data_IF_611768188840
#
_entry.id   IF_611768188840
#
_cell.length_a   1.000
_cell.length_b   1.000
_cell.length_c   1.000
_cell.angle_alpha   90.00
_cell.angle_beta   90.00
_cell.angle_gamma   90.00
#
_symmetry.space_group_name_H-M   'P 1'
#
loop_
_entity.id
_entity.type
_entity.pdbx_description
1 polymer ?
#
# COMPACT_ATOMS: atom_id res chain seq x y z
N UNK A 1 9.62 -11.95 -13.52
CA UNK A 1 8.82 -11.75 -11.90
C UNK A 1 8.99 -10.37 -11.09
N UNK A 2 8.00 -9.54 -10.73
CA UNK A 2 8.57 -8.45 -10.33
C UNK A 2 8.82 -8.42 -8.83
N UNK A 3 10.27 -8.76 -8.38
CA UNK A 3 10.87 -8.97 -6.90
C UNK A 3 10.08 -8.36 -5.79
N UNK A 4 9.55 -7.34 -6.14
CA UNK A 4 9.11 -6.56 -4.89
C UNK A 4 7.77 -6.35 -4.40
N UNK A 5 6.83 -7.66 -5.53
CA UNK A 5 5.49 -7.36 -4.99
C UNK A 5 5.52 -8.68 -4.24
N UNK A 6 6.16 -9.49 -3.64
CA UNK A 6 6.42 -10.32 -2.86
C UNK A 6 6.90 -9.97 -1.08
N UNK A 7 7.96 -8.69 -1.29
CA UNK A 7 8.11 -8.35 0.01
C UNK A 7 6.78 -7.69 0.98
N UNK A 8 6.93 -8.39 2.17
CA UNK A 8 5.92 -7.98 3.03
C UNK A 8 6.18 -6.45 3.64
N UNK A 9 4.80 -5.95 3.35
CA UNK A 9 4.76 -4.03 4.03
C UNK A 9 4.92 -4.59 5.40
N UNK A 10 6.01 -3.77 6.17
CA UNK A 10 6.29 -3.49 7.64
C UNK A 10 4.80 -2.58 7.82
N UNK A 11 3.89 -2.92 8.83
CA UNK A 11 2.87 -1.95 9.59
C UNK A 11 3.93 -1.72 10.55
N UNK A 12 4.08 -0.02 10.47
CA UNK A 12 4.50 0.61 11.76
C UNK A 12 3.50 1.10 12.93
N UNK A 13 4.38 0.92 14.38
CA UNK A 13 3.40 0.62 15.52
C UNK A 13 1.92 1.50 15.54
N UNK A 14 2.31 2.72 15.01
CA UNK A 14 0.99 4.65 14.58
C UNK A 14 1.03 4.34 14.14
N UNK A 15 -0.17 3.09 12.88
CA UNK A 15 -0.50 2.64 12.02
C UNK A 15 -1.34 1.52 11.94
N UNK A 16 -2.31 1.98 12.10
CA UNK A 16 -3.82 0.80 12.25
C UNK A 16 -4.51 0.81 10.28
N UNK A 17 -4.68 -0.51 10.77
CA UNK A 17 -4.59 -0.65 9.03
C UNK A 17 -5.69 -2.08 9.06
N UNK A 18 -6.97 -1.49 8.50
CA UNK A 18 -8.56 -2.29 8.68
C UNK A 18 -8.83 -2.66 7.32
N UNK A 19 -9.25 -3.89 6.93
CA UNK A 19 -9.39 -4.37 5.64
C UNK A 19 -11.11 -4.99 5.73
N UNK A 20 -12.02 -4.43 4.56
CA UNK A 20 -13.42 -4.17 4.75
C UNK A 20 -13.99 -4.39 3.76
N UNK A 21 -14.57 -5.06 3.06
CA UNK A 21 -15.54 -5.49 1.60
C UNK A 21 -14.36 -4.79 0.67
N UNK A 22 -13.18 -5.30 0.37
CA UNK A 22 -12.15 -4.77 -0.42
C UNK A 22 -12.03 -3.43 -0.53
N UNK A 23 -12.60 -3.05 0.49
CA UNK A 23 -11.30 -1.56 1.11
C UNK A 23 -10.46 -1.54 2.12
N UNK A 24 -9.44 -1.23 1.29
CA UNK A 24 -8.01 -1.16 2.55
C UNK A 24 -8.13 0.24 3.46
N UNK A 25 -8.23 0.55 4.60
CA UNK A 25 -8.29 1.95 5.31
C UNK A 25 -6.93 1.95 6.49
N UNK A 26 -6.36 3.02 6.08
CA UNK A 26 -5.19 2.80 6.53
C UNK A 26 -4.98 4.40 7.54
N UNK A 27 -4.85 4.46 8.71
CA UNK A 27 -5.06 5.48 9.86
C UNK A 27 -4.16 5.28 10.61
N UNK A 28 -3.17 6.66 10.54
CA UNK A 28 -1.79 7.14 11.55
C UNK A 28 -1.94 8.44 11.54
N UNK A 29 -1.20 8.49 12.27
CA UNK A 29 -0.89 9.92 13.57
C UNK A 29 -1.35 11.47 12.17
N UNK A 30 -1.25 11.47 11.21
CA UNK A 30 -1.24 12.01 9.69
C UNK A 30 -2.71 12.09 9.41
N UNK A 31 -3.37 11.16 9.66
CA UNK A 31 -4.80 11.17 9.04
C UNK A 31 -5.12 9.37 8.76
N UNK A 32 -6.17 9.54 7.95
CA UNK A 32 -6.86 8.17 7.25
C UNK A 32 -6.68 8.39 5.71
N UNK A 33 -6.30 7.38 5.42
CA UNK A 33 -6.12 7.10 3.66
C UNK A 33 -7.39 5.59 3.08
N UNK A 34 -8.46 5.46 2.23
CA UNK A 34 -8.93 4.52 2.10
C UNK A 34 -8.36 4.49 0.22
N UNK A 35 -8.16 3.03 0.19
CA UNK A 35 -8.23 2.19 -0.87
C UNK A 35 -9.23 1.23 -1.44
N UNK A 36 -9.43 1.53 -2.69
CA UNK A 36 -10.79 0.35 -3.01
C UNK A 36 -9.31 -0.61 -3.71
N UNK A 37 -9.46 -2.05 -4.10
CA UNK A 37 -8.65 -2.72 -3.80
C UNK A 37 -9.58 -3.66 -4.86
N UNK A 38 -9.04 -4.20 -6.24
CA UNK A 38 -9.88 -5.30 -7.24
C UNK A 38 -9.37 -6.41 -6.61
N UNK A 39 -10.88 -7.11 -6.96
CA UNK A 39 -11.34 -8.89 -6.38
C UNK A 39 -9.99 -9.56 -6.79
N UNK A 40 -9.35 -9.32 -8.16
CA UNK A 40 -8.41 -9.95 -8.38
C UNK A 40 -6.96 -10.13 -7.56
N UNK A 41 -6.94 -9.47 -6.25
CA UNK A 41 -5.92 -9.39 -5.33
C UNK A 41 -6.52 -9.58 -4.03
N UNK A 42 -5.78 -10.65 -3.26
CA UNK A 42 -5.85 -10.33 -1.52
C UNK A 42 -4.96 -10.07 -1.14
N UNK A 43 -5.42 -9.44 0.35
CA UNK A 43 -4.63 -8.53 1.25
C UNK A 43 -4.76 -9.40 2.72
N UNK A 44 -3.15 -9.72 2.92
CA UNK A 44 -3.80 -10.06 4.18
C UNK A 44 -2.43 -9.41 5.36
N UNK A 45 -3.25 -9.73 6.90
CA UNK A 45 -2.27 -9.03 7.46
C UNK A 45 -1.69 -10.01 8.34
N UNK A 46 -0.43 -10.33 8.67
CA UNK A 46 0.19 -11.44 9.17
C UNK A 46 0.83 -10.47 9.89
N UNK A 47 1.77 -11.20 11.30
CA UNK A 47 2.44 -10.14 12.19
C UNK A 47 2.89 -9.17 12.14
N UNK A 48 1.89 -8.18 11.96
CA UNK A 48 2.13 -6.66 11.53
C UNK A 48 3.04 -6.75 9.91
N UNK A 49 2.70 -7.73 9.47
CA UNK A 49 2.83 -7.41 7.97
C UNK A 49 1.60 -7.37 7.21
N UNK A 50 1.89 -6.76 6.00
CA UNK A 50 0.69 -6.61 4.98
C UNK A 50 1.28 -7.64 3.85
N UNK A 51 0.80 -8.33 3.24
CA UNK A 51 1.29 -9.63 2.61
C UNK A 51 0.03 -9.24 1.47
N UNK A 52 0.33 -9.17 0.26
CA UNK A 52 -0.40 -8.86 -1.13
C UNK A 52 -0.41 -10.33 -2.33
N UNK A 53 -1.40 -10.70 -2.06
CA UNK A 53 -1.47 -11.78 -3.08
C UNK A 53 -2.22 -12.00 -4.00
N UNK A 54 -1.82 -12.67 -5.29
CA UNK A 54 -2.53 -12.17 -6.19
C UNK A 54 -3.37 -13.37 -5.85
N UNK A 55 -4.67 -13.72 -6.72
CA UNK A 55 -5.82 -14.51 -7.34
C UNK A 55 -4.93 -15.72 -8.57
N UNK A 56 -4.66 -14.53 -9.70
CA UNK A 56 -4.60 -14.97 -10.96
C UNK A 56 -3.13 -15.04 -11.25
N UNK A 57 -2.33 -15.60 -12.17
CA UNK A 57 -0.94 -15.30 -12.86
C UNK A 57 -0.98 -14.60 -14.46
N UNK A 58 -2.07 -14.06 -14.56
CA UNK A 58 -2.39 -13.50 -15.65
C UNK A 58 -1.71 -12.09 -15.61
N UNK A 59 -1.35 -11.00 -17.00
CA UNK A 59 -0.29 -10.39 -16.85
C UNK A 59 -0.84 -9.04 -15.99
N UNK A 60 -2.15 -8.90 -16.32
CA UNK A 60 -2.88 -7.66 -15.46
C UNK A 60 -2.89 -8.09 -14.39
N UNK A 61 -3.06 -8.91 -13.66
CA UNK A 61 -3.09 -8.93 -12.26
C UNK A 61 -1.41 -9.32 -11.50
N UNK A 62 -0.93 -9.15 -12.57
CA UNK A 62 1.05 -9.22 -12.05
C UNK A 62 1.05 -7.76 -12.08
N UNK A 63 0.26 -6.97 -12.74
CA UNK A 63 0.60 -5.58 -12.94
C UNK A 63 0.06 -4.61 -11.48
N UNK A 64 -1.62 -5.14 -11.25
CA UNK A 64 -2.32 -4.79 -9.92
C UNK A 64 -1.27 -5.41 -8.82
N UNK A 65 -0.80 -6.46 -8.72
CA UNK A 65 0.29 -6.87 -7.33
C UNK A 65 1.44 -5.81 -6.79
N UNK A 66 1.79 -5.53 -8.11
CA UNK A 66 2.96 -4.04 -7.84
C UNK A 66 2.49 -2.59 -7.24
N UNK A 67 1.44 -2.38 -7.97
CA UNK A 67 0.69 -1.01 -7.82
C UNK A 67 0.13 -1.18 -6.49
N UNK A 68 -0.60 -1.91 -6.54
CA UNK A 68 -1.56 -2.06 -4.87
C UNK A 68 -0.57 -2.27 -4.08
N UNK A 69 0.42 -3.24 -3.93
CA UNK A 69 1.65 -3.23 -2.77
C UNK A 69 2.46 -1.69 -2.93
N UNK A 70 2.49 -0.99 -3.15
CA UNK A 70 3.25 0.34 -3.93
C UNK A 70 2.33 0.97 -3.22
N UNK A 71 1.16 1.28 -3.45
CA UNK A 71 0.11 2.03 -2.82
C UNK A 71 0.08 1.55 -1.43
N UNK A 72 0.13 0.63 -1.20
CA UNK A 72 -0.25 0.55 0.35
C UNK A 72 0.63 0.79 1.03
N UNK A 73 2.00 0.54 0.87
CA UNK A 73 3.14 1.15 1.19
C UNK A 73 3.30 2.56 1.67
N UNK A 74 2.69 3.02 0.50
CA UNK A 74 2.68 4.36 0.26
C UNK A 74 2.15 5.15 1.14
N UNK A 75 0.65 4.70 1.17
CA UNK A 75 -0.22 5.08 2.35
C UNK A 75 0.15 4.81 3.50
N UNK A 76 0.85 3.75 4.43
CA UNK A 76 1.25 3.78 5.81
C UNK A 76 2.60 4.13 5.56
N UNK A 77 3.58 4.63 5.05
CA UNK A 77 4.77 5.52 5.11
C UNK A 77 3.78 7.52 5.42
N UNK A 78 2.77 7.30 4.18
CA UNK A 78 2.52 9.21 4.10
C UNK A 78 1.50 9.30 5.83
N UNK A 79 1.07 8.16 6.19
CA UNK A 79 -0.08 8.91 7.45
C UNK A 79 1.08 8.20 8.95
N UNK A 80 2.42 8.05 9.05
CA UNK A 80 3.44 7.53 9.97
C UNK A 80 4.82 8.97 8.92
N UNK A 81 5.21 8.69 8.25
CA UNK A 81 6.64 10.19 7.82
C UNK A 81 5.53 11.13 7.68
N UNK A 82 4.86 11.12 6.50
CA UNK A 82 4.28 12.08 5.93
C UNK A 82 4.54 12.55 4.47
N UNK A 83 4.16 13.34 3.62
CA UNK A 83 5.01 13.38 1.97
C UNK A 83 5.23 15.16 2.43
N UNK A 84 6.82 15.06 2.11
CA UNK A 84 7.00 16.30 1.64
C UNK A 84 7.77 16.93 0.27
N UNK A 85 7.40 17.37 -0.61
CA UNK A 85 7.69 18.16 -2.27
C UNK A 85 8.04 19.29 -2.23
N UNK A 86 9.74 19.38 -2.09
CA UNK A 86 10.01 20.44 -2.38
C UNK A 86 10.37 20.58 -3.40
N UNK A 87 9.60 22.18 -4.16
CA UNK A 87 9.91 22.57 -5.58
C UNK A 87 10.81 23.42 -5.03
N UNK A 88 12.14 23.26 -6.21
CA UNK A 88 12.88 24.45 -6.30
C UNK A 88 12.69 25.44 -7.50
N UNK A 89 11.82 26.51 -6.82
CA UNK A 89 12.02 27.65 -8.16
C UNK A 89 13.32 28.10 -8.87
N UNK A 90 13.18 27.96 -10.14
CA UNK A 90 14.49 28.16 -10.87
C UNK A 90 14.24 29.62 -11.98
N UNK A 91 15.02 30.59 -11.60
CA UNK A 91 14.51 31.65 -12.61
C UNK A 91 16.02 31.85 -13.69
N UNK A 92 15.69 31.74 -15.29
CA UNK A 92 16.53 32.00 -16.10
C UNK A 92 17.01 33.76 -15.94
#
# INVERSE_FOLDING_TARGET
>A
MSRIGKLPIKIADSVKVDIKDNFITVEGKRGKLSQEINSSIRVKIEDNNIIVERAFNDKQTRAFHGLYRSLIFNMVKGVSDGFSKNKVIVYF
#
